data_IF_110549095980
#
_entry.id   IF_110549095980
#
_cell.length_a   1.000
_cell.length_b   1.000
_cell.length_c   1.000
_cell.angle_alpha   90.00
_cell.angle_beta   90.00
_cell.angle_gamma   90.00
#
_symmetry.space_group_name_H-M   'P 1'
#
loop_
_entity.id
_entity.type
_entity.pdbx_description
1 polymer ?
2 water ?
#
# COMPACT_ATOMS: atom_id res chain seq x y z
N UNK A 1 -22.27 -8.07 -1.64
CA UNK A 1 -22.62 -9.29 -2.42
C UNK A 1 -23.35 -8.94 -3.72
N UNK A 2 -24.17 -7.89 -3.65
CA UNK A 2 -25.01 -7.47 -4.78
C UNK A 2 -24.19 -6.96 -5.97
N UNK A 3 -23.27 -6.03 -5.68
CA UNK A 3 -22.39 -5.49 -6.70
C UNK A 3 -21.51 -6.56 -7.33
N UNK A 4 -21.02 -7.49 -6.50
CA UNK A 4 -20.16 -8.57 -7.00
C UNK A 4 -20.92 -9.54 -7.90
N UNK A 5 -22.23 -9.66 -7.67
CA UNK A 5 -23.07 -10.54 -8.46
C UNK A 5 -23.50 -9.92 -9.78
N UNK A 6 -23.54 -8.59 -9.83
CA UNK A 6 -23.92 -7.88 -11.06
C UNK A 6 -23.04 -6.65 -11.29
N UNK A 7 -21.73 -6.86 -11.44
CA UNK A 7 -20.82 -5.74 -11.63
C UNK A 7 -21.07 -4.99 -12.93
N UNK A 8 -21.81 -5.59 -13.85
CA UNK A 8 -22.14 -4.95 -15.11
C UNK A 8 -23.05 -3.75 -14.97
N UNK A 9 -23.63 -3.58 -13.80
CA UNK A 9 -24.47 -2.42 -13.52
C UNK A 9 -23.67 -1.20 -13.10
N UNK A 10 -22.39 -1.37 -12.80
CA UNK A 10 -21.59 -0.27 -12.23
C UNK A 10 -21.01 0.67 -13.27
N UNK A 11 -20.92 1.94 -12.91
CA UNK A 11 -20.15 2.91 -13.68
C UNK A 11 -18.68 2.57 -13.56
N UNK A 12 -17.85 3.07 -14.48
CA UNK A 12 -16.42 2.72 -14.47
C UNK A 12 -15.69 3.07 -13.15
N UNK A 13 -15.92 4.28 -12.61
CA UNK A 13 -15.24 4.53 -11.33
C UNK A 13 -15.64 3.56 -10.21
N UNK A 14 -16.94 3.30 -10.04
CA UNK A 14 -17.39 2.32 -9.04
C UNK A 14 -16.78 0.93 -9.28
N UNK A 15 -16.77 0.51 -10.54
CA UNK A 15 -16.16 -0.77 -10.88
C UNK A 15 -14.70 -0.83 -10.48
N UNK A 16 -13.99 0.28 -10.74
CA UNK A 16 -12.56 0.37 -10.39
C UNK A 16 -12.37 0.28 -8.88
N UNK A 17 -13.21 1.00 -8.13
CA UNK A 17 -13.22 0.91 -6.67
C UNK A 17 -13.43 -0.53 -6.19
N UNK A 18 -14.44 -1.21 -6.75
CA UNK A 18 -14.73 -2.58 -6.37
C UNK A 18 -13.56 -3.53 -6.72
N UNK A 19 -13.00 -3.38 -7.91
CA UNK A 19 -11.87 -4.19 -8.33
C UNK A 19 -10.71 -4.03 -7.36
N UNK A 20 -10.50 -2.80 -6.92
CA UNK A 20 -9.41 -2.50 -5.97
C UNK A 20 -9.61 -3.23 -4.64
N UNK A 21 -10.85 -3.29 -4.18
CA UNK A 21 -11.17 -4.01 -2.95
C UNK A 21 -10.95 -5.51 -3.07
N UNK A 22 -11.36 -6.09 -4.19
CA UNK A 22 -11.16 -7.51 -4.41
C UNK A 22 -9.69 -7.85 -4.64
N UNK A 23 -8.96 -6.93 -5.26
CA UNK A 23 -7.51 -7.11 -5.45
C UNK A 23 -6.81 -7.10 -4.09
N UNK A 24 -7.22 -6.18 -3.22
CA UNK A 24 -6.68 -6.11 -1.86
C UNK A 24 -6.91 -7.43 -1.13
N UNK A 25 -8.14 -7.93 -1.18
CA UNK A 25 -8.49 -9.20 -0.54
C UNK A 25 -7.63 -10.35 -1.07
N UNK A 26 -7.43 -10.42 -2.39
CA UNK A 26 -6.57 -11.41 -2.99
C UNK A 26 -5.14 -11.32 -2.44
N UNK A 27 -4.58 -10.12 -2.43
CA UNK A 27 -3.20 -9.93 -2.00
C UNK A 27 -3.02 -10.33 -0.54
N UNK A 28 -4.00 -9.99 0.29
CA UNK A 28 -3.91 -10.27 1.73
C UNK A 28 -4.12 -11.74 2.04
N UNK A 29 -5.11 -12.36 1.40
CA UNK A 29 -5.40 -13.78 1.62
C UNK A 29 -4.24 -14.68 1.22
N UNK A 30 -3.47 -14.24 0.22
CA UNK A 30 -2.37 -15.04 -0.31
C UNK A 30 -1.00 -14.59 0.17
N UNK A 31 -0.99 -13.62 1.08
CA UNK A 31 0.24 -13.06 1.66
C UNK A 31 1.28 -12.76 0.58
N UNK A 32 0.81 -12.14 -0.50
CA UNK A 32 1.67 -11.74 -1.62
C UNK A 32 2.68 -10.68 -1.17
N UNK A 33 3.95 -10.87 -1.54
CA UNK A 33 5.01 -9.93 -1.15
C UNK A 33 5.26 -8.90 -2.22
N UNK A 34 5.25 -9.36 -3.47
CA UNK A 34 5.42 -8.48 -4.61
C UNK A 34 4.72 -9.10 -5.80
N UNK A 35 4.36 -8.27 -6.76
CA UNK A 35 3.63 -8.75 -7.93
C UNK A 35 3.80 -7.85 -9.14
N UNK A 36 3.72 -8.44 -10.33
CA UNK A 36 3.55 -7.66 -11.54
C UNK A 36 2.06 -7.49 -11.76
N UNK A 37 1.68 -6.34 -12.28
CA UNK A 37 0.25 -6.04 -12.52
C UNK A 37 -0.43 -7.19 -13.26
N UNK A 38 0.29 -7.73 -14.24
CA UNK A 38 -0.29 -8.76 -15.11
C UNK A 38 -0.67 -10.02 -14.34
N UNK A 39 -0.02 -10.25 -13.21
CA UNK A 39 -0.39 -11.38 -12.34
C UNK A 39 -1.81 -11.27 -11.80
N UNK A 40 -2.23 -10.05 -11.46
CA UNK A 40 -3.61 -9.85 -11.01
C UNK A 40 -4.61 -10.03 -12.14
N UNK A 41 -4.21 -9.60 -13.34
CA UNK A 41 -5.04 -9.76 -14.54
C UNK A 41 -5.27 -11.24 -14.85
N UNK A 42 -4.41 -12.10 -14.32
CA UNK A 42 -4.52 -13.53 -14.56
C UNK A 42 -5.31 -14.29 -13.50
N UNK A 43 -5.74 -13.59 -12.45
CA UNK A 43 -6.59 -14.19 -11.45
C UNK A 43 -8.02 -14.18 -12.00
N UNK A 44 -8.58 -15.35 -12.26
CA UNK A 44 -9.86 -15.44 -12.96
C UNK A 44 -10.96 -14.60 -12.30
N UNK A 45 -11.02 -14.63 -10.97
CA UNK A 45 -12.08 -13.90 -10.26
C UNK A 45 -11.93 -12.38 -10.42
N UNK A 46 -10.69 -11.90 -10.48
CA UNK A 46 -10.46 -10.47 -10.71
C UNK A 46 -10.75 -10.07 -12.16
N UNK A 47 -10.29 -10.88 -13.12
CA UNK A 47 -10.54 -10.56 -14.53
C UNK A 47 -12.03 -10.60 -14.85
N UNK A 48 -12.73 -11.58 -14.29
CA UNK A 48 -14.18 -11.68 -14.47
C UNK A 48 -14.91 -10.47 -13.93
N UNK A 49 -14.45 -9.94 -12.81
CA UNK A 49 -15.06 -8.74 -12.24
C UNK A 49 -14.77 -7.54 -13.14
N UNK A 50 -13.51 -7.40 -13.51
CA UNK A 50 -13.07 -6.22 -14.26
C UNK A 50 -13.65 -6.16 -15.65
N UNK A 51 -13.88 -7.33 -16.25
CA UNK A 51 -14.25 -7.40 -17.66
C UNK A 51 -15.74 -7.12 -17.88
N UNK A 52 -16.11 -5.85 -17.77
CA UNK A 52 -17.47 -5.40 -18.01
C UNK A 52 -17.56 -4.54 -19.27
N UNK A 53 -18.75 -4.46 -19.88
CA UNK A 53 -18.88 -3.70 -21.12
C UNK A 53 -18.35 -2.27 -21.02
N UNK A 54 -18.51 -1.64 -19.85
CA UNK A 54 -18.08 -0.24 -19.69
C UNK A 54 -16.60 -0.02 -19.98
N UNK A 55 -15.75 -1.02 -19.73
CA UNK A 55 -14.31 -0.82 -19.95
C UNK A 55 -13.97 -0.78 -21.46
N UNK A 56 -14.85 -1.32 -22.28
CA UNK A 56 -14.59 -1.52 -23.71
C UNK A 56 -15.16 -0.43 -24.57
N UNK A 57 -16.02 0.40 -23.98
CA UNK A 57 -16.71 1.44 -24.73
C UNK A 57 -16.28 2.84 -24.27
N UNK A 69 -7.04 -0.24 -27.43
CA UNK A 69 -7.24 -1.68 -27.64
C UNK A 69 -7.88 -2.34 -26.41
N UNK A 70 -8.20 -3.61 -26.58
CA UNK A 70 -8.74 -4.42 -25.49
C UNK A 70 -7.71 -4.63 -24.38
N UNK A 71 -6.48 -4.97 -24.75
CA UNK A 71 -5.42 -5.11 -23.77
C UNK A 71 -5.20 -3.81 -23.00
N UNK A 72 -5.30 -2.68 -23.69
CA UNK A 72 -5.18 -1.37 -23.03
C UNK A 72 -6.32 -1.04 -22.06
N UNK A 73 -7.55 -1.45 -22.41
CA UNK A 73 -8.71 -1.26 -21.52
C UNK A 73 -8.55 -2.05 -20.22
N UNK A 74 -8.07 -3.29 -20.35
CA UNK A 74 -7.84 -4.14 -19.18
C UNK A 74 -6.66 -3.60 -18.36
N UNK A 75 -5.58 -3.21 -19.04
CA UNK A 75 -4.46 -2.60 -18.33
C UNK A 75 -4.88 -1.39 -17.56
N UNK A 76 -5.73 -0.55 -18.18
CA UNK A 76 -6.14 0.71 -17.55
C UNK A 76 -6.90 0.51 -16.23
N UNK A 77 -7.90 -0.36 -16.25
CA UNK A 77 -8.71 -0.54 -15.03
C UNK A 77 -7.88 -1.20 -13.91
N UNK A 78 -7.04 -2.18 -14.27
CA UNK A 78 -6.21 -2.79 -13.26
C UNK A 78 -5.17 -1.82 -12.72
N UNK A 79 -4.60 -0.97 -13.58
CA UNK A 79 -3.61 0.01 -13.10
C UNK A 79 -4.27 1.00 -12.17
N UNK A 80 -5.46 1.45 -12.54
CA UNK A 80 -6.18 2.38 -11.67
C UNK A 80 -6.57 1.74 -10.34
N UNK A 81 -6.97 0.48 -10.36
CA UNK A 81 -7.29 -0.24 -9.12
C UNK A 81 -6.07 -0.38 -8.20
N UNK A 82 -4.93 -0.75 -8.77
CA UNK A 82 -3.71 -0.85 -8.00
C UNK A 82 -3.29 0.52 -7.45
N UNK A 83 -3.45 1.56 -8.26
CA UNK A 83 -3.13 2.91 -7.78
C UNK A 83 -3.99 3.36 -6.60
N UNK A 84 -5.25 2.91 -6.53
CA UNK A 84 -6.06 3.15 -5.34
C UNK A 84 -5.44 2.50 -4.10
N UNK A 85 -4.88 1.31 -4.27
CA UNK A 85 -4.19 0.64 -3.17
C UNK A 85 -2.91 1.38 -2.79
N UNK A 86 -2.21 1.90 -3.79
CA UNK A 86 -1.00 2.72 -3.54
C UNK A 86 -1.36 3.95 -2.73
N UNK A 87 -2.43 4.61 -3.12
CA UNK A 87 -2.86 5.83 -2.44
C UNK A 87 -3.21 5.59 -0.99
N UNK A 88 -3.68 4.38 -0.70
CA UNK A 88 -4.04 3.96 0.66
C UNK A 88 -2.82 3.44 1.44
N UNK A 89 -1.68 3.35 0.75
CA UNK A 89 -0.40 2.95 1.35
C UNK A 89 -0.20 1.45 1.45
N UNK A 90 -1.07 0.68 0.79
CA UNK A 90 -1.08 -0.78 0.91
C UNK A 90 -0.06 -1.44 0.00
N UNK A 91 0.29 -0.75 -1.08
CA UNK A 91 1.35 -1.22 -1.97
C UNK A 91 2.24 -0.04 -2.33
N UNK A 92 3.45 -0.33 -2.76
CA UNK A 92 4.38 0.72 -3.15
C UNK A 92 5.27 0.25 -4.28
N UNK A 93 5.96 1.21 -4.88
CA UNK A 93 6.95 0.91 -5.91
C UNK A 93 8.31 1.43 -5.52
N UNK A 94 9.33 0.82 -6.09
CA UNK A 94 10.71 1.26 -5.89
C UNK A 94 11.16 1.98 -7.15
N UNK A 95 12.23 2.78 -7.04
CA UNK A 95 12.76 3.47 -8.21
C UNK A 95 13.63 2.50 -9.01
N UNK A 96 12.99 1.64 -9.80
CA UNK A 96 13.66 0.46 -10.35
C UNK A 96 13.51 0.31 -11.87
N UNK A 97 12.77 1.22 -12.49
CA UNK A 97 12.49 1.16 -13.94
C UNK A 97 11.49 0.09 -14.34
N UNK A 98 10.75 -0.42 -13.36
CA UNK A 98 9.72 -1.42 -13.64
C UNK A 98 8.34 -0.88 -13.31
N UNK A 99 7.73 -0.25 -14.30
CA UNK A 99 6.43 0.43 -14.12
C UNK A 99 5.34 -0.48 -13.56
N UNK A 100 5.44 -1.79 -13.86
CA UNK A 100 4.38 -2.73 -13.50
C UNK A 100 4.67 -3.64 -12.31
N UNK A 101 5.78 -3.38 -11.61
CA UNK A 101 6.16 -4.15 -10.43
C UNK A 101 5.75 -3.43 -9.15
N UNK A 102 5.04 -4.12 -8.28
CA UNK A 102 4.56 -3.55 -7.00
C UNK A 102 4.94 -4.41 -5.80
N UNK A 103 5.13 -3.76 -4.66
CA UNK A 103 5.45 -4.44 -3.41
C UNK A 103 4.32 -4.21 -2.41
N UNK A 104 4.01 -5.22 -1.61
CA UNK A 104 2.94 -5.10 -0.62
C UNK A 104 3.53 -4.62 0.71
N UNK A 105 3.05 -3.48 1.17
CA UNK A 105 3.60 -2.83 2.37
C UNK A 105 3.65 -3.75 3.60
N UNK A 106 2.53 -4.44 3.87
CA UNK A 106 2.40 -5.30 5.05
C UNK A 106 3.38 -6.49 5.07
N UNK A 107 3.94 -6.83 3.90
CA UNK A 107 4.83 -7.98 3.80
C UNK A 107 6.31 -7.64 3.72
N UNK A 108 6.63 -6.34 3.73
CA UNK A 108 8.02 -5.93 3.69
C UNK A 108 8.56 -5.83 5.11
N UNK A 109 9.05 -6.96 5.63
CA UNK A 109 9.51 -7.03 7.03
C UNK A 109 10.70 -6.12 7.30
N UNK A 110 11.61 -6.03 6.33
CA UNK A 110 12.80 -5.20 6.43
C UNK A 110 12.37 -3.73 6.62
N UNK A 111 11.37 -3.31 5.86
CA UNK A 111 10.85 -1.94 5.98
C UNK A 111 10.32 -1.71 7.40
N UNK A 112 9.55 -2.66 7.93
CA UNK A 112 8.98 -2.51 9.28
C UNK A 112 10.10 -2.40 10.30
N UNK A 113 11.11 -3.27 10.16
CA UNK A 113 12.21 -3.28 11.12
C UNK A 113 12.99 -1.96 11.10
N UNK A 114 13.23 -1.43 9.91
CA UNK A 114 13.98 -0.20 9.77
C UNK A 114 13.24 1.01 10.35
N UNK A 115 11.93 1.07 10.12
CA UNK A 115 11.11 2.13 10.70
C UNK A 115 11.09 2.00 12.24
N UNK A 116 10.96 0.77 12.71
CA UNK A 116 10.96 0.53 14.15
C UNK A 116 12.26 1.02 14.75
N UNK A 117 13.38 0.69 14.09
CA UNK A 117 14.71 1.13 14.57
C UNK A 117 14.83 2.66 14.61
N UNK A 118 14.35 3.32 13.56
CA UNK A 118 14.38 4.79 13.52
C UNK A 118 13.68 5.37 14.76
N UNK A 119 12.52 4.79 15.10
CA UNK A 119 11.73 5.25 16.25
C UNK A 119 12.44 4.94 17.57
N UNK A 120 12.99 3.73 17.69
CA UNK A 120 13.73 3.33 18.90
C UNK A 120 14.89 4.29 19.19
N UNK A 121 15.51 4.78 18.13
CA UNK A 121 16.66 5.70 18.24
C UNK A 121 16.26 7.18 18.28
N UNK A 122 14.96 7.45 18.50
CA UNK A 122 14.43 8.82 18.60
C UNK A 122 14.79 9.65 17.37
N UNK A 123 14.81 9.01 16.21
CA UNK A 123 15.14 9.68 14.96
C UNK A 123 16.50 10.40 15.04
N UNK A 124 17.43 9.82 15.80
CA UNK A 124 18.80 10.36 15.96
C UNK A 124 18.86 11.69 16.68
N UNK A 125 17.80 12.07 17.38
CA UNK A 125 17.84 13.31 18.17
C UNK A 125 18.79 13.16 19.35
N UNK A 126 19.53 14.23 19.67
CA UNK A 126 20.32 14.26 20.90
C UNK A 126 19.44 13.91 22.10
N UNK A 127 20.05 13.34 23.13
CA UNK A 127 19.30 12.85 24.28
C UNK A 127 18.67 13.95 25.16
N UNK A 128 18.99 15.22 24.89
CA UNK A 128 18.33 16.33 25.59
C UNK A 128 16.97 16.65 25.01
N UNK A 129 16.71 16.17 23.79
CA UNK A 129 15.41 16.33 23.18
C UNK A 129 14.48 15.20 23.61
N UNK A 130 13.22 15.31 23.20
CA UNK A 130 12.17 14.38 23.56
C UNK A 130 12.44 12.97 23.02
N UNK A 131 12.13 11.92 23.80
CA UNK A 131 12.17 10.56 23.28
C UNK A 131 11.13 10.34 22.17
N UNK A 132 11.40 9.39 21.30
CA UNK A 132 10.50 9.13 20.18
C UNK A 132 10.59 10.24 19.15
N UNK A 133 9.67 10.25 18.20
CA UNK A 133 9.65 11.33 17.20
C UNK A 133 8.31 11.45 16.48
N UNK A 134 8.13 12.58 15.81
CA UNK A 134 6.92 12.90 15.09
C UNK A 134 6.90 12.17 13.79
N UNK A 135 5.69 11.83 13.35
CA UNK A 135 5.45 11.27 12.01
C UNK A 135 6.32 11.88 10.92
N UNK A 136 6.34 13.21 10.83
CA UNK A 136 7.08 13.88 9.75
C UNK A 136 8.60 13.69 9.89
N UNK A 137 9.07 13.62 11.12
CA UNK A 137 10.48 13.35 11.39
C UNK A 137 10.83 11.94 10.98
N UNK A 138 9.99 10.97 11.36
CA UNK A 138 10.19 9.59 10.93
C UNK A 138 10.24 9.51 9.41
N UNK A 139 9.33 10.21 8.75
CA UNK A 139 9.26 10.20 7.30
C UNK A 139 10.54 10.79 6.70
N UNK A 140 11.02 11.89 7.27
CA UNK A 140 12.24 12.55 6.78
C UNK A 140 13.42 11.61 6.89
N UNK A 141 13.51 10.89 8.00
CA UNK A 141 14.59 9.93 8.23
C UNK A 141 14.50 8.73 7.30
N UNK A 142 13.28 8.21 7.12
CA UNK A 142 13.06 7.05 6.27
C UNK A 142 13.36 7.34 4.82
N UNK A 143 13.04 8.56 4.37
CA UNK A 143 13.31 8.92 2.98
C UNK A 143 14.81 9.05 2.71
N UNK A 144 15.57 9.40 3.74
CA UNK A 144 17.01 9.52 3.60
C UNK A 144 17.68 8.14 3.70
N UNK A 145 17.20 7.31 4.61
CA UNK A 145 17.92 6.06 4.94
C UNK A 145 17.39 4.80 4.25
N UNK A 146 16.12 4.82 3.85
CA UNK A 146 15.49 3.61 3.32
C UNK A 146 15.10 3.79 1.86
N UNK A 147 14.24 4.77 1.60
CA UNK A 147 13.60 4.89 0.30
C UNK A 147 13.16 6.32 0.05
N UNK A 148 13.82 7.02 -0.88
CA UNK A 148 13.56 8.44 -1.14
C UNK A 148 12.10 8.75 -1.48
N UNK A 149 11.40 7.82 -2.14
CA UNK A 149 10.03 8.05 -2.57
C UNK A 149 8.94 7.66 -1.58
N UNK A 150 9.33 7.30 -0.36
CA UNK A 150 8.36 6.79 0.63
C UNK A 150 7.22 7.77 0.87
N UNK A 151 5.98 7.35 0.63
CA UNK A 151 4.83 8.22 0.82
C UNK A 151 4.33 8.24 2.27
N UNK A 152 3.63 9.33 2.64
CA UNK A 152 2.94 9.41 3.93
C UNK A 152 2.03 8.21 4.16
N UNK A 153 1.30 7.79 3.12
CA UNK A 153 0.34 6.69 3.27
C UNK A 153 1.00 5.34 3.57
N UNK A 154 2.12 5.08 2.90
CA UNK A 154 2.87 3.85 3.17
C UNK A 154 3.44 3.89 4.59
N UNK A 155 4.03 5.01 4.97
CA UNK A 155 4.52 5.12 6.35
C UNK A 155 3.40 4.90 7.36
N UNK A 156 2.23 5.50 7.11
CA UNK A 156 1.11 5.36 8.03
C UNK A 156 0.73 3.88 8.20
N UNK A 157 0.72 3.14 7.10
CA UNK A 157 0.45 1.70 7.17
C UNK A 157 1.48 0.92 7.97
N UNK A 158 2.76 1.30 7.83
CA UNK A 158 3.81 0.63 8.60
C UNK A 158 3.64 0.93 10.09
N UNK A 159 3.37 2.19 10.41
CA UNK A 159 3.19 2.60 11.80
C UNK A 159 2.01 1.87 12.45
N UNK A 160 0.93 1.73 11.70
CA UNK A 160 -0.25 1.02 12.19
C UNK A 160 0.06 -0.45 12.49
N UNK A 161 0.81 -1.10 11.61
CA UNK A 161 1.26 -2.46 11.87
C UNK A 161 2.17 -2.57 13.10
N UNK A 162 3.14 -1.67 13.22
CA UNK A 162 4.02 -1.67 14.39
C UNK A 162 3.23 -1.43 15.69
N UNK A 163 2.18 -0.59 15.60
CA UNK A 163 1.31 -0.33 16.74
C UNK A 163 0.51 -1.59 17.08
N UNK A 164 -0.01 -2.27 16.05
CA UNK A 164 -0.77 -3.50 16.26
C UNK A 164 0.08 -4.59 16.91
N UNK A 165 1.37 -4.60 16.59
CA UNK A 165 2.31 -5.57 17.13
C UNK A 165 2.85 -5.17 18.51
N UNK A 166 2.37 -4.04 19.03
CA UNK A 166 2.84 -3.45 20.29
C UNK A 166 4.36 -3.22 20.28
N UNK A 167 4.87 -2.76 19.14
CA UNK A 167 6.28 -2.44 19.02
C UNK A 167 6.51 -0.95 19.22
N UNK A 168 5.49 -0.16 18.89
CA UNK A 168 5.51 1.28 19.16
C UNK A 168 4.19 1.72 19.78
N UNK A 169 4.21 2.91 20.39
CA UNK A 169 3.04 3.51 20.99
C UNK A 169 2.97 4.97 20.57
N UNK A 170 1.77 5.46 20.32
CA UNK A 170 1.56 6.86 20.05
C UNK A 170 1.31 7.59 21.37
N UNK A 171 2.18 8.55 21.67
CA UNK A 171 2.13 9.23 22.98
C UNK A 171 1.40 10.56 22.85
N UNK A 172 1.20 10.96 21.61
CA UNK A 172 0.59 12.22 21.25
C UNK A 172 0.14 12.06 19.82
N UNK A 173 -0.79 12.90 19.36
CA UNK A 173 -1.23 12.84 17.96
C UNK A 173 -0.02 12.87 17.00
N UNK A 174 0.09 11.83 16.20
CA UNK A 174 1.17 11.70 15.19
C UNK A 174 2.56 11.65 15.75
N UNK A 175 2.68 11.22 17.00
CA UNK A 175 3.98 11.12 17.66
C UNK A 175 4.16 9.75 18.27
N UNK A 176 5.33 9.15 18.06
CA UNK A 176 5.55 7.74 18.39
C UNK A 176 6.83 7.52 19.18
N UNK A 177 6.77 6.58 20.12
CA UNK A 177 7.95 6.13 20.83
C UNK A 177 7.96 4.60 20.80
N UNK A 178 9.11 3.98 21.02
CA UNK A 178 9.16 2.53 21.18
C UNK A 178 8.25 2.13 22.35
N UNK A 179 7.71 0.91 22.28
CA UNK A 179 6.72 0.47 23.25
C UNK A 179 7.27 0.49 24.67
#
# INVERSE_FOLDING_TARGET
>A
AEALSNPGALDLPSLTSLLSEKAKEFLMENRVQSFYQQELEMVESLLSLANQPVIHSASSDQVNFKKDTTSKAIHSIFKNAIQLLQEKGLVFQKDDGFDNLYYVTREDKDLHRKIHRIIQQDCQKPNHMEKGCHFLHILACARLSIRPGLSEAVLQQVLELLEDQSDIVSTMEHYYTAF
#
